data_IF_555969649447
#
_entry.id   IF_555969649447
#
_cell.length_a   1.000
_cell.length_b   1.000
_cell.length_c   1.000
_cell.angle_alpha   90.00
_cell.angle_beta   90.00
_cell.angle_gamma   90.00
#
_symmetry.space_group_name_H-M   'P 1'
#
loop_
_entity.id
_entity.type
_entity.pdbx_description
1 polymer ?
#
# COMPACT_ATOMS: atom_id res chain seq x y z
N UNK A 1 -6.15 7.15 -17.48
CA UNK A 1 -4.83 7.64 -16.05
C UNK A 1 -5.30 6.30 -15.57
N UNK A 2 -4.04 5.79 -15.43
CA UNK A 2 -3.77 4.32 -15.52
C UNK A 2 -2.98 4.07 -13.96
N UNK A 3 -3.86 4.02 -13.19
CA UNK A 3 -3.39 4.31 -11.57
C UNK A 3 -4.26 3.57 -10.66
N UNK A 4 -3.78 2.99 -9.62
CA UNK A 4 -4.88 2.84 -8.37
C UNK A 4 -5.69 3.78 -7.63
N UNK A 5 -5.11 4.71 -7.81
CA UNK A 5 -6.53 5.51 -6.49
C UNK A 5 -7.61 6.61 -7.61
N UNK A 6 -7.39 6.68 -8.85
CA UNK A 6 -7.80 7.42 -9.96
C UNK A 6 -7.93 7.02 -11.43
N UNK A 7 -7.55 5.63 -11.29
CA UNK A 7 -7.43 5.00 -13.08
C UNK A 7 -8.04 3.40 -13.20
N UNK A 8 -7.54 2.49 -14.36
CA UNK A 8 -8.38 1.76 -14.41
C UNK A 8 -8.33 0.53 -13.50
N UNK A 9 -6.88 0.87 -12.87
CA UNK A 9 -6.39 -0.43 -11.70
C UNK A 9 -7.30 -0.44 -10.67
N UNK A 10 -8.12 0.92 -10.38
CA UNK A 10 -8.82 0.80 -8.91
C UNK A 10 -10.25 0.75 -9.42
N UNK A 11 -10.83 0.81 -10.66
CA UNK A 11 -11.80 0.82 -11.37
C UNK A 11 -11.68 -1.43 -11.56
N UNK A 12 -10.56 -1.86 -12.18
CA UNK A 12 -10.75 -3.18 -12.02
C UNK A 12 -10.88 -3.73 -10.28
N UNK A 13 -9.98 -3.49 -9.78
CA UNK A 13 -10.34 -3.95 -8.02
C UNK A 13 -11.59 -3.76 -7.64
N UNK A 14 -12.48 -2.14 -7.75
CA UNK A 14 -13.46 -2.28 -7.01
C UNK A 14 -14.86 -3.36 -8.02
N UNK A 15 -14.15 -2.93 -9.24
CA UNK A 15 -15.50 -4.25 -10.18
C UNK A 15 -15.34 -5.31 -9.34
N UNK A 16 -14.22 -6.26 -9.47
CA UNK A 16 -13.55 -7.95 -9.16
C UNK A 16 -14.62 -7.25 -7.82
N UNK A 17 -14.35 -6.65 -6.84
CA UNK A 17 -14.87 -6.62 -4.91
C UNK A 17 -16.65 -6.80 -5.17
N UNK A 18 -17.23 -6.12 -6.64
CA UNK A 18 -18.65 -5.69 -6.64
C UNK A 18 -18.88 -7.43 -6.93
N UNK A 19 -18.45 -8.19 -7.35
CA UNK A 19 -18.52 -9.24 -8.30
C UNK A 19 -18.72 -9.39 -10.11
N UNK A 20 -18.09 -8.45 -10.36
CA UNK A 20 -18.16 -7.84 -11.91
C UNK A 20 -17.02 -8.39 -12.32
N UNK A 21 -16.43 -9.35 -12.73
CA UNK A 21 -15.63 -10.32 -12.99
C UNK A 21 -15.20 -9.58 -14.59
N UNK A 22 -16.40 -9.51 -15.54
CA UNK A 22 -16.35 -8.84 -16.98
C UNK A 22 -15.55 -7.55 -17.03
N UNK A 23 -16.44 -6.92 -16.28
CA UNK A 23 -15.57 -5.38 -16.11
C UNK A 23 -14.55 -5.26 -15.43
N UNK A 24 -14.15 -5.69 -14.47
CA UNK A 24 -12.64 -5.91 -13.58
C UNK A 24 -11.78 -6.58 -14.85
N UNK A 25 -12.16 -7.37 -15.62
CA UNK A 25 -11.32 -7.48 -16.81
C UNK A 25 -11.27 -6.57 -17.79
N UNK A 26 -11.95 -6.04 -18.29
CA UNK A 26 -12.00 -5.11 -19.22
C UNK A 26 -11.28 -4.05 -18.56
N UNK A 27 -11.63 -3.40 -17.34
CA UNK A 27 -10.46 -2.46 -16.95
C UNK A 27 -9.57 -2.63 -16.88
N UNK A 28 -8.59 -3.73 -16.50
CA UNK A 28 -7.28 -3.97 -16.70
C UNK A 28 -6.76 -4.43 -17.95
N UNK A 29 -7.41 -4.73 -18.92
CA UNK A 29 -6.70 -5.23 -20.15
C UNK A 29 -6.10 -4.37 -21.01
N UNK A 30 -6.33 -3.12 -21.05
CA UNK A 30 -5.58 -2.01 -21.22
C UNK A 30 -3.45 -2.16 -20.75
N UNK A 31 -3.84 -2.77 -19.90
CA UNK A 31 -2.25 -2.41 -19.24
C UNK A 31 -1.40 -3.49 -20.17
N UNK A 32 -1.92 -4.63 -20.24
CA UNK A 32 -1.31 -5.59 -21.45
C UNK A 32 -0.48 -5.31 -23.19
N UNK A 33 -0.77 -4.03 -23.43
CA UNK A 33 -1.10 -3.49 -24.55
C UNK A 33 -0.05 -2.02 -24.30
N UNK A 34 0.12 -1.35 -23.07
CA UNK A 34 0.35 0.07 -23.15
C UNK A 34 1.61 -0.34 -22.04
N UNK A 35 2.31 -0.88 -21.70
CA UNK A 35 3.33 -1.47 -21.10
C UNK A 35 4.49 -0.74 -21.69
N UNK A 36 5.77 0.11 -21.35
CA UNK A 36 6.80 0.13 -21.95
C UNK A 36 7.96 -0.93 -21.40
N UNK A 37 8.67 -0.97 -22.37
CA UNK A 37 9.96 -2.08 -21.98
C UNK A 37 11.33 -1.15 -20.82
N UNK A 38 11.64 -2.18 -19.91
CA UNK A 38 12.60 -1.29 -19.19
C UNK A 38 13.59 -2.10 -19.31
N UNK A 39 14.95 -1.89 -18.50
CA UNK A 39 16.10 -3.06 -18.10
C UNK A 39 15.33 -3.61 -17.51
N UNK A 40 14.84 -4.14 -16.52
CA UNK A 40 14.47 -5.08 -15.68
C UNK A 40 12.79 -5.62 -16.03
N UNK A 41 12.23 -5.35 -16.71
CA UNK A 41 10.90 -5.76 -16.77
C UNK A 41 9.96 -4.52 -17.72
N UNK A 42 8.77 -4.15 -17.38
CA UNK A 42 8.13 -3.18 -17.94
C UNK A 42 7.53 -2.33 -16.89
N UNK A 43 7.25 -1.19 -16.98
CA UNK A 43 6.71 0.15 -16.45
C UNK A 43 5.09 0.44 -17.46
N UNK A 44 4.68 1.51 -16.64
CA UNK A 44 3.66 2.28 -17.36
C UNK A 44 3.56 3.74 -17.10
N UNK A 45 3.12 4.49 -18.26
CA UNK A 45 2.92 5.92 -18.00
C UNK A 45 1.57 6.31 -17.25
N UNK A 46 1.59 6.32 -16.19
CA UNK A 46 0.51 6.70 -15.27
C UNK A 46 -0.48 8.03 -15.74
N UNK A 47 0.36 8.98 -15.99
CA UNK A 47 0.56 10.24 -16.29
C UNK A 47 1.05 10.39 -17.43
N UNK A 48 0.16 11.78 -18.32
CA UNK A 48 1.11 12.08 -19.52
C UNK A 48 2.11 13.55 -18.98
N UNK A 49 3.35 12.89 -18.70
CA UNK A 49 4.20 13.62 -18.02
C UNK A 49 5.84 12.30 -17.61
N UNK A 50 6.83 13.04 -17.94
CA UNK A 50 7.57 11.97 -17.66
C UNK A 50 8.04 11.42 -16.47
N UNK A 51 8.02 11.74 -15.66
CA UNK A 51 8.07 10.73 -14.30
C UNK A 51 7.36 9.84 -14.46
N UNK A 52 8.04 8.46 -14.16
CA UNK A 52 7.04 6.76 -13.61
C UNK A 52 7.18 6.68 -12.57
N UNK A 53 6.51 6.27 -12.01
CA UNK A 53 5.70 6.25 -10.40
C UNK A 53 6.01 4.47 -10.26
N UNK A 54 6.45 4.41 -9.16
CA UNK A 54 6.82 2.93 -8.78
C UNK A 54 5.77 2.21 -7.87
N UNK A 55 4.98 2.88 -6.65
CA UNK A 55 4.27 2.44 -6.01
C UNK A 55 3.08 2.33 -5.69
N UNK A 56 2.38 1.58 -4.78
CA UNK A 56 0.84 1.23 -4.77
C UNK A 56 -0.14 2.34 -5.42
N UNK A 57 -0.27 3.70 -4.78
CA UNK A 57 -1.20 4.48 -4.84
C UNK A 57 -1.40 5.12 -6.10
N UNK A 58 -0.02 5.07 -6.62
CA UNK A 58 0.44 6.31 -8.26
C UNK A 58 1.53 5.27 -9.24
N UNK A 59 1.13 4.42 -9.40
CA UNK A 59 2.71 3.48 -9.64
C UNK A 59 2.45 2.39 -10.00
N UNK A 60 3.81 2.03 -10.60
CA UNK A 60 3.64 0.50 -11.31
C UNK A 60 3.05 -0.54 -10.17
N UNK A 61 3.45 -1.05 -8.73
CA UNK A 61 3.04 -1.89 -8.00
C UNK A 61 1.22 -1.92 -7.89
N UNK A 62 0.70 -0.68 -8.30
CA UNK A 62 -0.42 0.04 -8.03
C UNK A 62 -1.83 -1.10 -9.33
N UNK A 63 -1.17 -0.88 -10.30
CA UNK A 63 -1.12 -2.26 -11.73
C UNK A 63 -0.97 -3.06 -11.55
N UNK A 64 0.53 -3.36 -11.14
CA UNK A 64 0.82 -4.85 -10.80
C UNK A 64 -0.18 -5.67 -9.61
N UNK A 65 -0.72 -4.89 -8.39
CA UNK A 65 -1.78 -5.13 -7.50
C UNK A 65 -3.34 -6.02 -8.54
N UNK A 66 -3.59 -4.90 -9.35
CA UNK A 66 -4.75 -5.33 -10.50
C UNK A 66 -4.72 -6.03 -11.28
N UNK A 67 -3.69 -6.39 -12.01
CA UNK A 67 -3.36 -7.38 -13.01
C UNK A 67 -2.81 -8.94 -12.10
N UNK A 68 -2.67 -8.94 -11.41
CA UNK A 68 -2.52 -9.98 -10.21
C UNK A 68 -3.59 -10.48 -9.79
N UNK A 69 -4.48 -9.53 -9.24
CA UNK A 69 -5.60 -9.73 -8.68
C UNK A 69 -6.55 -10.77 -9.52
N UNK A 70 -6.98 -9.44 -10.50
CA UNK A 70 -7.98 -9.69 -11.69
C UNK A 70 -7.47 -10.68 -12.55
N UNK A 71 -6.42 -11.30 -12.61
CA UNK A 71 -5.98 -12.20 -13.75
C UNK A 71 -5.91 -13.46 -12.96
N UNK A 72 -5.91 -14.05 -11.71
CA UNK A 72 -5.93 -14.89 -10.53
C UNK A 72 -7.81 -15.23 -11.10
N UNK A 73 -8.05 -14.22 -10.54
CA UNK A 73 -9.65 -14.24 -10.36
C UNK A 73 -10.21 -14.82 -11.98
N UNK A 74 -9.59 -14.35 -12.64
CA UNK A 74 -10.23 -13.97 -14.43
C UNK A 74 -9.34 -15.83 -14.58
N UNK A 75 -8.99 -16.89 -14.46
CA UNK A 75 -7.51 -17.36 -14.59
C UNK A 75 -7.10 -16.91 -15.81
N UNK A 76 -6.30 -15.93 -15.95
CA UNK A 76 -5.53 -15.11 -17.03
C UNK A 76 -3.42 -14.98 -16.79
N UNK A 77 -3.74 -15.99 -17.09
CA UNK A 77 -1.73 -16.25 -17.08
C UNK A 77 -1.01 -15.17 -17.70
N UNK A 78 -1.65 -14.13 -18.82
CA UNK A 78 -0.36 -13.36 -19.72
C UNK A 78 -0.85 -11.87 -18.83
N UNK A 79 -2.18 -11.71 -17.48
CA UNK A 79 -2.02 -10.69 -16.58
C UNK A 79 -1.53 -10.90 -15.46
N UNK A 80 -1.22 -12.26 -15.28
CA UNK A 80 -0.13 -12.58 -14.30
C UNK A 80 1.32 -12.23 -14.54
N UNK A 81 1.51 -12.85 -15.71
CA UNK A 81 2.86 -12.43 -16.46
C UNK A 81 3.20 -11.25 -16.67
N UNK A 82 2.67 -10.62 -17.08
CA UNK A 82 2.54 -8.86 -16.95
C UNK A 82 2.81 -7.76 -16.10
N UNK A 83 1.57 -8.73 -14.57
CA UNK A 83 2.27 -8.34 -13.54
C UNK A 83 3.34 -8.97 -12.83
N UNK A 84 3.79 -9.80 -12.96
CA UNK A 84 5.44 -10.04 -12.32
C UNK A 84 6.34 -9.08 -13.59
N UNK A 85 6.46 -9.20 -14.67
CA UNK A 85 7.25 -8.17 -15.58
C UNK A 85 7.26 -6.74 -14.80
N UNK A 86 5.95 -6.17 -14.36
CA UNK A 86 6.06 -4.65 -13.58
C UNK A 86 6.79 -4.65 -12.21
N UNK A 87 6.63 -5.97 -11.59
CA UNK A 87 7.07 -5.55 -10.28
C UNK A 87 8.70 -6.11 -10.57
N UNK A 88 9.30 -6.70 -11.70
CA UNK A 88 10.53 -7.04 -11.47
C UNK A 88 10.88 -5.74 -11.52
N UNK A 89 10.73 -4.89 -12.59
CA UNK A 89 10.60 -3.51 -12.98
C UNK A 89 11.41 -2.81 -11.86
N UNK A 90 10.17 -2.47 -10.31
CA UNK A 90 10.30 -2.36 -9.24
C UNK A 90 11.32 -2.73 -8.21
N UNK A 91 11.53 -4.16 -8.45
CA UNK A 91 12.81 -4.78 -7.75
C UNK A 91 13.97 -4.52 -8.18
N UNK A 92 14.11 -4.07 -9.18
CA UNK A 92 15.00 -3.73 -10.09
C UNK A 92 16.00 -2.49 -9.52
N UNK A 93 14.83 -1.47 -8.95
CA UNK A 93 15.21 -0.35 -8.42
C UNK A 93 15.57 0.40 -7.07
N UNK A 94 15.39 -1.35 -6.28
CA UNK A 94 15.75 -1.20 -5.04
C UNK A 94 17.12 -0.17 -4.56
N UNK A 95 17.09 0.36 -3.93
CA UNK A 95 18.52 1.15 -3.31
C UNK A 95 18.70 0.72 -1.96
N UNK A 96 17.82 0.25 -1.00
CA UNK A 96 17.98 -0.38 0.18
C UNK A 96 19.44 -1.59 0.43
N UNK A 97 20.09 -1.68 -0.68
CA UNK A 97 20.45 -3.32 -0.69
C UNK A 97 19.86 -4.74 -0.63
N UNK A 98 20.78 -5.60 -0.11
CA UNK A 98 20.11 -6.89 0.31
C UNK A 98 19.62 -7.20 0.92
N UNK A 99 19.54 -6.29 2.16
CA UNK A 99 18.60 -6.38 3.59
C UNK A 99 17.33 -6.14 3.20
N UNK A 100 17.26 -4.41 2.62
CA UNK A 100 16.31 -3.61 2.47
C UNK A 100 15.89 -4.14 1.31
N UNK A 101 14.49 -3.03 1.42
CA UNK A 101 14.04 -2.87 0.24
C UNK A 101 13.02 -1.34 0.38
N UNK A 102 13.48 -0.09 -0.31
CA UNK A 102 13.20 1.14 -0.65
C UNK A 102 13.72 1.23 -2.45
N UNK A 103 12.45 2.26 -2.70
CA UNK A 103 12.65 2.44 -4.31
C UNK A 103 11.95 3.82 -3.97
N UNK A 104 13.00 4.78 -5.28
CA UNK A 104 11.91 6.56 -4.78
C UNK A 104 10.34 6.08 -5.44
N UNK A 105 9.91 7.42 -4.86
CA UNK A 105 8.71 7.92 -5.53
C UNK A 105 8.49 7.81 -7.07
N UNK A 106 9.68 7.96 -7.87
CA UNK A 106 9.71 8.23 -9.76
C UNK A 106 10.72 8.48 -9.77
N UNK A 107 11.43 8.09 -11.03
CA UNK A 107 12.05 8.55 -11.83
C UNK A 107 11.50 8.94 -13.84
N UNK A 108 12.01 10.12 -13.91
CA UNK A 108 13.09 11.41 -13.10
C UNK A 108 11.92 11.65 -11.87
N UNK A 109 12.71 12.72 -10.71
CA UNK A 109 11.94 12.88 -9.46
C UNK A 109 10.83 13.80 -9.82
N UNK A 110 9.27 13.43 -9.46
CA UNK A 110 8.23 14.65 -9.62
C UNK A 110 8.25 15.40 -8.23
N UNK A 111 8.40 16.96 -8.75
CA UNK A 111 8.61 17.56 -7.76
C UNK A 111 9.22 17.76 -6.79
N UNK A 112 10.68 17.67 -7.07
CA UNK A 112 11.69 17.35 -5.93
C UNK A 112 12.05 18.23 -4.83
N UNK A 113 11.20 19.58 -4.86
CA UNK A 113 11.20 20.59 -3.82
C UNK A 113 9.81 20.54 -3.03
N UNK A 114 8.88 19.80 -3.04
CA UNK A 114 8.08 19.27 -2.39
C UNK A 114 7.71 18.04 -2.00
N UNK A 115 8.16 16.46 -2.88
CA UNK A 115 7.86 15.48 -2.41
C UNK A 115 9.97 15.38 -2.12
N UNK A 116 9.68 14.11 -0.67
CA UNK A 116 10.54 13.75 -0.44
C UNK A 116 10.89 12.71 -1.23
N UNK A 117 12.14 12.41 -1.64
CA UNK A 117 12.45 10.96 -2.62
C UNK A 117 11.86 9.60 -2.34
N UNK A 118 11.26 9.52 -1.28
CA UNK A 118 11.50 8.04 -0.37
C UNK A 118 10.43 8.70 0.46
N UNK A 119 9.32 7.29 0.69
CA UNK A 119 8.23 7.47 1.75
C UNK A 119 8.04 5.84 2.41
N UNK A 120 7.83 5.82 3.67
CA UNK A 120 7.30 4.54 4.30
C UNK A 120 6.24 4.15 4.61
N UNK A 121 4.92 4.81 3.78
CA UNK A 121 3.80 4.63 4.09
C UNK A 121 2.98 3.73 2.85
N UNK A 122 1.82 3.08 3.09
CA UNK A 122 1.49 2.62 1.84
C UNK A 122 1.28 2.98 1.17
N UNK A 123 0.87 4.24 0.28
CA UNK A 123 0.59 4.61 -0.87
C UNK A 123 2.31 4.86 -2.01
N UNK A 124 3.18 5.06 -1.20
CA UNK A 124 4.40 5.52 -1.71
C UNK A 124 6.02 5.17 -0.79
N UNK A 125 5.84 3.65 -0.16
CA UNK A 125 7.10 3.06 0.32
C UNK A 125 6.77 1.53 0.41
N UNK A 126 7.34 1.04 1.18
CA UNK A 126 7.64 -0.17 1.76
C UNK A 126 5.82 -0.89 2.44
N UNK A 127 5.19 0.00 2.95
CA UNK A 127 4.59 -0.56 3.73
C UNK A 127 3.52 -0.70 2.75
N UNK A 128 3.21 -0.22 1.70
CA UNK A 128 2.07 -0.56 0.60
C UNK A 128 3.43 -1.65 -0.16
N UNK A 129 3.73 -1.43 -0.75
CA UNK A 129 5.01 -2.40 -1.58
C UNK A 129 4.81 -4.05 -1.06
N UNK A 130 5.22 -4.11 0.44
CA UNK A 130 4.81 -5.38 1.22
C UNK A 130 3.26 -6.05 0.56
N UNK A 131 2.63 -5.47 0.58
CA UNK A 131 1.43 -5.71 0.29
C UNK A 131 1.16 -6.54 -1.19
N UNK A 132 1.77 -5.71 -1.89
CA UNK A 132 1.86 -6.35 -3.13
C UNK A 132 2.56 -7.81 -3.65
N UNK A 133 4.07 -7.93 -2.70
CA UNK A 133 4.38 -9.13 -2.88
C UNK A 133 4.08 -9.98 -1.91
N UNK A 134 2.95 -10.00 -0.68
CA UNK A 134 2.28 -10.72 -0.38
C UNK A 134 1.37 -11.27 -1.30
N UNK A 135 0.69 -10.87 -2.46
CA UNK A 135 0.04 -11.11 -3.51
C UNK A 135 0.21 -11.74 -4.40
N UNK A 136 1.91 -11.27 -4.77
CA UNK A 136 2.37 -11.95 -5.36
C UNK A 136 2.93 -13.57 -5.18
N UNK A 137 3.23 -13.40 -3.79
CA UNK A 137 3.52 -14.77 -3.03
C UNK A 137 2.80 -15.56 -3.23
N UNK A 138 0.92 -15.23 -2.98
CA UNK A 138 0.02 -16.09 -2.83
C UNK A 138 -0.70 -16.79 -3.90
N UNK A 139 -0.14 -15.60 -5.42
CA UNK A 139 -0.87 -16.16 -6.90
C UNK A 139 0.19 -16.66 -7.55
N UNK A 140 1.43 -17.05 -6.82
CA UNK A 140 2.51 -17.87 -7.35
C UNK A 140 2.90 -18.96 -6.70
N UNK A 141 3.08 -18.62 -5.86
CA UNK A 141 3.42 -19.66 -4.66
C UNK A 141 5.09 -19.74 -4.85
N UNK A 142 5.43 -18.79 -5.10
CA UNK A 142 7.21 -18.48 -5.06
C UNK A 142 7.12 -17.67 -3.80
N UNK A 143 8.20 -18.13 -3.17
CA UNK A 143 8.72 -17.80 -2.00
C UNK A 143 9.16 -16.28 -1.93
N UNK A 144 10.17 -16.34 -2.85
CA UNK A 144 11.18 -14.73 -2.87
C UNK A 144 9.89 -13.24 -3.01
N UNK A 145 9.17 -13.62 -3.15
CA UNK A 145 7.94 -12.18 -2.94
C UNK A 145 7.69 -12.32 -0.99
N UNK A 146 7.58 -13.62 -0.86
CA UNK A 146 7.63 -13.63 0.53
C UNK A 146 9.11 -12.84 1.32
N UNK A 147 9.85 -13.02 0.93
CA UNK A 147 11.68 -12.48 0.71
C UNK A 147 11.73 -11.15 1.02
N UNK A 148 10.50 -10.69 -0.19
CA UNK A 148 11.13 -9.47 -0.47
C UNK A 148 9.56 -8.56 0.53
N UNK A 149 8.62 -9.21 0.80
CA UNK A 149 7.95 -8.42 1.96
C UNK A 149 8.45 -8.37 3.18
N UNK A 150 9.18 -9.33 3.86
CA UNK A 150 10.20 -9.38 4.92
C UNK A 150 11.06 -8.24 4.79
N UNK A 151 11.86 -7.72 3.63
CA UNK A 151 12.91 -6.80 2.98
C UNK A 151 11.91 -5.42 3.35
N UNK A 152 10.61 -5.47 2.84
CA UNK A 152 10.15 -4.39 3.05
C UNK A 152 9.62 -3.81 4.78
N UNK A 153 9.40 -5.04 5.21
CA UNK A 153 8.92 -4.66 6.43
C UNK A 153 10.65 -4.44 7.77
N UNK A 154 11.51 -4.52 6.91
CA UNK A 154 12.93 -4.45 7.95
C UNK A 154 13.20 -3.04 7.67
N UNK A 155 13.16 -2.54 6.36
CA UNK A 155 13.40 -1.13 6.02
C UNK A 155 12.35 -0.04 6.74
N UNK A 156 11.01 -0.44 6.96
CA UNK A 156 9.80 0.33 7.96
C UNK A 156 10.72 0.15 8.99
N UNK A 157 10.75 -0.93 9.79
CA UNK A 157 11.14 -0.91 11.44
C UNK A 157 12.70 -0.20 11.84
N UNK A 158 13.60 -0.21 10.69
CA UNK A 158 14.80 0.63 11.04
C UNK A 158 14.80 1.76 10.24
N UNK A 159 13.72 2.30 10.15
CA UNK A 159 13.35 3.86 9.16
C UNK A 159 13.49 4.84 10.42
N UNK A 160 13.34 4.27 11.78
CA UNK A 160 13.18 5.08 13.12
C UNK A 160 11.86 5.99 12.65
N UNK A 161 10.55 5.11 12.31
CA UNK A 161 8.73 5.91 12.63
C UNK A 161 9.08 4.85 14.09
N UNK A 162 7.81 5.89 14.20
CA UNK A 162 7.07 7.04 13.76
C UNK A 162 7.64 8.25 14.40
N UNK A 163 9.06 8.30 14.90
CA UNK A 163 9.49 10.00 15.28
C UNK A 163 9.73 10.63 13.61
N UNK A 164 9.20 11.93 14.24
CA UNK A 164 9.12 13.16 12.94
C UNK A 164 10.83 13.21 13.67
N UNK A 165 11.52 13.13 12.28
CA UNK A 165 13.09 13.34 12.35
C UNK A 165 13.45 14.66 11.90
N UNK A 166 12.84 15.09 10.91
CA UNK A 166 12.96 16.06 10.30
C UNK A 166 11.46 16.91 10.13
N UNK A 167 10.76 18.25 9.69
CA UNK A 167 9.91 18.74 8.59
C UNK A 167 9.42 18.07 7.63
N UNK A 168 8.46 17.16 7.21
CA UNK A 168 8.40 16.66 5.80
C UNK A 168 8.23 15.42 6.17
N UNK A 169 9.16 14.44 6.97
CA UNK A 169 9.87 13.78 6.94
C UNK A 169 8.50 12.71 8.21
N UNK A 170 7.75 11.87 7.45
CA UNK A 170 6.17 11.30 8.59
C UNK A 170 5.42 11.65 9.56
N UNK A 171 4.71 12.99 9.01
CA UNK A 171 4.33 13.77 9.39
C UNK A 171 2.51 13.56 9.51
N UNK A 172 2.35 12.45 8.86
CA UNK A 172 1.01 11.99 8.82
C UNK A 172 0.17 11.07 9.29
N UNK A 173 -0.71 10.66 9.69
CA UNK A 173 -1.56 9.87 10.68
C UNK A 173 -1.86 8.68 10.22
N UNK A 174 -2.47 9.33 8.76
CA UNK A 174 -3.84 8.67 8.24
C UNK A 174 -3.64 7.10 7.35
N UNK A 175 -4.51 6.53 7.43
CA UNK A 175 -3.99 5.21 6.38
C UNK A 175 -3.42 5.18 4.98
N UNK A 176 -3.25 5.86 4.30
CA UNK A 176 -2.49 6.23 2.92
C UNK A 176 -1.06 6.55 3.35
N UNK A 177 -0.92 7.54 3.84
CA UNK A 177 0.53 8.35 3.78
C UNK A 177 1.34 8.43 5.13
N UNK A 178 0.60 7.58 6.26
CA UNK A 178 0.70 8.05 7.90
C UNK A 178 0.85 6.99 8.42
N UNK A 179 1.26 6.82 9.99
CA UNK A 179 1.78 5.91 10.74
C UNK A 179 0.35 4.64 10.93
N UNK A 180 -0.99 5.08 10.44
CA UNK A 180 -1.92 3.96 10.35
C UNK A 180 -2.18 2.93 9.44
N UNK A 181 -1.31 3.50 8.22
CA UNK A 181 -1.29 2.90 7.44
C UNK A 181 0.51 1.68 7.65
N UNK A 182 1.17 1.86 8.12
CA UNK A 182 2.36 1.08 9.15
C UNK A 182 1.60 0.18 10.06
N UNK A 183 0.68 0.64 10.81
CA UNK A 183 0.09 -0.34 11.35
C UNK A 183 -0.75 -1.51 11.12
N UNK A 184 -1.02 -1.38 9.91
CA UNK A 184 -2.10 -2.74 9.12
C UNK A 184 -0.85 -3.32 8.51
N UNK A 185 0.48 -2.75 7.87
CA UNK A 185 1.39 -3.80 8.05
C UNK A 185 2.20 -5.03 8.82
N UNK A 186 2.00 -3.66 10.09
CA UNK A 186 2.31 -4.68 11.54
C UNK A 186 1.18 -5.51 12.32
N UNK A 187 0.02 -5.17 12.07
CA UNK A 187 -1.04 -6.23 12.10
C UNK A 187 -1.06 -7.71 11.17
N UNK A 188 -0.69 -7.22 10.13
CA UNK A 188 -0.33 -8.39 8.53
C UNK A 188 0.97 -9.01 9.53
N UNK A 189 1.85 -8.70 9.55
CA UNK A 189 3.08 -9.43 10.29
C UNK A 189 2.66 -9.80 11.27
N UNK A 190 1.87 -9.56 12.44
CA UNK A 190 1.75 -10.30 13.76
C UNK A 190 0.97 -11.76 13.35
N UNK A 191 -0.31 -11.39 12.23
CA UNK A 191 -1.02 -12.11 12.43
C UNK A 191 -0.71 -13.39 11.32
N UNK A 192 0.53 -13.03 10.59
CA UNK A 192 0.83 -14.27 9.38
C UNK A 192 2.43 -14.61 9.57
N UNK A 193 3.20 -13.74 10.48
CA UNK A 193 4.14 -14.36 10.61
C UNK A 193 4.44 -14.29 12.13
N UNK A 194 3.41 -14.13 13.16
CA UNK A 194 3.64 -14.03 14.64
C UNK A 194 4.68 -13.49 15.35
N UNK A 195 5.01 -11.99 14.69
CA UNK A 195 5.40 -11.12 14.66
C UNK A 195 4.87 -10.57 16.62
N UNK A 196 6.13 -9.81 17.25
CA UNK A 196 5.38 -9.42 18.51
C UNK A 196 4.89 -8.03 18.38
N UNK A 197 4.22 -7.28 19.00
CA UNK A 197 3.34 -6.30 19.67
C UNK A 197 4.07 -5.48 19.71
N UNK A 198 5.77 -5.14 19.84
CA UNK A 198 6.26 -4.23 20.21
C UNK A 198 5.66 -3.19 19.78
N UNK A 199 6.47 -3.41 17.87
CA UNK A 199 6.26 -2.01 17.19
C UNK A 199 5.04 -1.68 17.12
N UNK A 200 4.12 -2.39 17.03
CA UNK A 200 2.52 -2.16 16.97
C UNK A 200 2.45 -0.94 18.04
N UNK A 201 2.74 -1.52 19.18
CA UNK A 201 2.16 -0.60 20.50
C UNK A 201 2.56 0.88 20.07
N UNK A 202 3.97 0.73 19.69
CA UNK A 202 4.33 2.37 19.70
C UNK A 202 3.89 2.92 18.31
N UNK A 203 3.46 2.53 17.48
CA UNK A 203 2.81 3.13 16.29
C UNK A 203 1.50 3.48 16.76
N UNK A 204 0.69 2.70 17.91
CA UNK A 204 -0.74 3.03 18.35
C UNK A 204 -0.38 4.18 19.16
N UNK A 205 0.62 4.06 20.32
CA UNK A 205 0.83 5.05 20.72
C UNK A 205 0.84 6.52 20.75
N UNK A 206 1.62 6.60 19.11
CA UNK A 206 2.03 7.80 18.41
C UNK A 206 0.77 8.37 17.42
N UNK A 207 0.01 7.29 17.68
CA UNK A 207 -1.44 7.81 17.05
C UNK A 207 -2.35 8.06 18.21
N UNK A 208 -2.58 8.15 19.43
CA UNK A 208 -2.83 8.12 20.96
C UNK A 208 -2.49 9.52 20.74
N UNK A 209 -1.21 9.80 20.98
CA UNK A 209 -0.39 11.08 21.27
C UNK A 209 -0.71 12.35 20.76
N UNK A 210 -1.19 12.11 19.24
CA UNK A 210 -1.52 13.09 18.20
C UNK A 210 -2.95 12.76 18.16
N UNK A 211 -3.61 12.56 18.89
CA UNK A 211 -5.59 12.58 18.71
C UNK A 211 -6.18 13.95 19.36
N UNK A 212 -6.37 14.66 19.31
CA UNK A 212 -7.35 15.69 19.01
C UNK A 212 -8.47 15.39 19.88
N UNK A 213 -8.45 15.38 21.05
CA UNK A 213 -9.87 14.86 21.94
C UNK A 213 -10.69 15.80 22.58
N UNK A 214 -11.96 15.45 22.34
CA UNK A 214 -12.83 17.05 23.19
C UNK A 214 -14.32 15.66 23.76
N UNK A 215 -15.23 16.50 23.90
CA UNK A 215 -16.76 16.00 24.18
C UNK A 215 -17.01 15.63 23.06
N UNK A 216 -16.79 15.87 21.84
CA UNK A 216 -17.18 14.84 20.06
C UNK A 216 -16.53 13.69 19.93
N UNK A 217 -15.50 13.84 20.93
CA UNK A 217 -14.66 12.41 20.58
C UNK A 217 -12.89 12.72 19.89
N UNK A 218 -12.52 11.65 19.28
CA UNK A 218 -11.13 11.96 19.32
C UNK A 218 -10.80 11.99 17.28
N UNK A 219 -10.13 13.13 16.93
CA UNK A 219 -9.59 13.04 15.42
C UNK A 219 -8.33 13.47 15.20
N UNK A 220 -8.13 13.70 14.17
CA UNK A 220 -6.67 13.52 13.62
C UNK A 220 -6.14 14.40 12.62
N UNK A 221 -5.51 15.54 12.28
CA UNK A 221 -5.14 16.15 11.74
C UNK A 221 -3.93 15.78 10.62
N UNK A 222 -3.72 16.07 9.69
CA UNK A 222 -2.59 15.68 8.73
C UNK A 222 -2.00 17.06 7.94
N UNK A 223 -0.54 16.44 7.71
CA UNK A 223 -0.18 17.04 6.30
C UNK A 223 -0.34 16.55 4.77
N UNK A 224 -0.12 18.22 4.43
CA UNK A 224 -0.51 17.62 2.82
C UNK A 224 1.31 17.21 2.21
N UNK A 225 1.83 18.75 1.87
CA UNK A 225 3.12 18.39 2.06
C UNK A 225 4.38 18.98 3.08
N UNK A 226 5.41 18.78 2.86
CA UNK A 226 6.56 19.46 3.88
C UNK A 226 6.48 20.80 3.45
N UNK A 227 6.26 21.61 2.90
CA UNK A 227 6.52 22.88 2.29
C UNK A 227 4.95 23.37 3.07
N UNK A 228 3.73 22.89 3.13
CA UNK A 228 2.36 23.25 3.45
C UNK A 228 2.24 23.70 5.20
N UNK A 229 2.31 24.56 5.57
CA UNK A 229 1.34 24.79 7.16
C UNK A 229 1.02 23.60 7.73
N UNK A 230 1.16 23.00 9.11
CA UNK A 230 0.61 21.95 9.43
C UNK A 230 -0.27 21.15 9.62
N UNK A 231 -1.63 22.52 9.40
CA UNK A 231 -2.68 22.01 9.59
C UNK A 231 -3.65 21.83 8.48
N UNK A 232 -3.91 20.10 7.58
CA UNK A 232 -5.11 20.13 7.39
C UNK A 232 -6.00 19.55 8.45
N UNK A 233 -7.38 20.55 8.83
CA UNK A 233 -8.33 19.96 9.17
C UNK A 233 -8.53 18.41 9.40
N UNK A 234 -9.11 18.06 10.58
CA UNK A 234 -9.45 16.74 10.63
C UNK A 234 -10.66 15.97 9.74
N UNK A 235 -10.21 15.09 8.93
CA UNK A 235 -11.40 14.47 7.43
C UNK A 235 -11.67 13.45 8.07
N UNK A 236 -12.99 12.81 7.48
CA UNK A 236 -13.68 11.72 7.66
C UNK A 236 -13.07 10.60 7.13
N UNK A 237 -12.17 11.10 5.50
CA UNK A 237 -12.26 9.98 5.10
C UNK A 237 -11.54 8.54 4.97
N UNK A 238 -11.57 7.64 3.90
CA UNK A 238 -10.00 6.29 4.44
C UNK A 238 -8.68 7.13 4.30
N UNK A 239 -8.38 7.96 3.48
CA UNK A 239 -7.13 8.25 2.86
C UNK A 239 -6.25 8.79 4.21
N UNK A 240 -6.71 10.01 4.06
CA UNK A 240 -6.16 10.91 5.29
C UNK A 240 -6.86 11.05 6.42
N UNK A 241 -7.82 10.64 6.76
CA UNK A 241 -8.73 11.14 7.61
C UNK A 241 -9.67 9.86 8.62
N UNK A 242 -9.97 10.12 9.69
CA UNK A 242 -10.46 9.71 10.85
C UNK A 242 -11.27 7.86 10.76
N UNK A 243 -12.27 7.68 9.71
CA UNK A 243 -12.24 6.32 8.87
C UNK A 243 -11.26 5.23 9.01
N UNK A 244 -10.10 5.61 8.03
CA UNK A 244 -8.98 5.34 7.84
C UNK A 244 -8.73 4.47 8.78
N UNK A 245 -7.94 5.62 9.84
CA UNK A 245 -7.04 5.64 11.15
C UNK A 245 -7.99 4.90 12.58
N UNK A 246 -9.31 4.97 12.59
CA UNK A 246 -10.12 3.99 13.37
C UNK A 246 -10.41 2.40 12.70
N UNK A 247 -10.01 2.38 11.55
CA UNK A 247 -10.28 0.91 10.88
C UNK A 247 -8.94 0.07 11.45
N UNK A 248 -7.86 0.47 11.28
CA UNK A 248 -6.51 0.14 11.42
C UNK A 248 -6.46 -0.26 13.74
N UNK A 249 -6.31 1.08 14.33
CA UNK A 249 -6.93 1.03 15.47
C UNK A 249 -7.78 -0.15 15.92
N UNK A 250 -9.15 -0.18 15.15
CA UNK A 250 -10.18 -1.59 15.79
C UNK A 250 -9.57 -2.94 15.29
N UNK A 251 -8.63 -3.05 14.14
CA UNK A 251 -7.75 -4.32 13.51
C UNK A 251 -6.96 -4.26 15.26
N UNK A 252 -5.77 -3.53 15.04
CA UNK A 252 -4.88 -3.67 16.35
C UNK A 252 -5.67 -4.15 17.51
N UNK A 253 -7.12 -3.53 18.19
CA UNK A 253 -7.29 -3.76 19.22
C UNK A 253 -8.03 -5.06 19.40
N UNK A 254 -8.86 -5.88 18.09
CA UNK A 254 -9.15 -7.07 17.81
C UNK A 254 -8.02 -8.21 18.06
N UNK A 255 -6.84 -8.18 17.60
CA UNK A 255 -5.80 -8.42 17.33
C UNK A 255 -4.84 -8.45 18.78
N UNK A 256 -5.14 -7.59 19.56
CA UNK A 256 -3.61 -7.45 20.65
C UNK A 256 -4.77 -8.45 22.08
N UNK A 257 -6.34 -8.07 21.84
CA UNK A 257 -7.69 -9.18 22.90
C UNK A 257 -7.87 -10.79 22.17
N UNK A 258 -6.43 -11.16 21.31
CA UNK A 258 -6.89 -12.36 20.75
C UNK A 258 -7.35 -13.02 19.58
N UNK A 259 -8.54 -11.90 19.71
CA UNK A 259 -9.61 -11.83 18.31
C UNK A 259 -8.84 -12.15 16.81
N UNK A 260 -10.10 -12.09 15.79
CA UNK A 260 -9.50 -12.18 14.56
C UNK A 260 -8.86 -10.71 13.94
N UNK A 261 -7.79 -11.56 12.97
CA UNK A 261 -6.88 -10.74 12.14
C UNK A 261 -7.62 -10.23 11.15
N UNK A 262 -8.26 -10.33 10.30
CA UNK A 262 -8.86 -10.10 9.33
C UNK A 262 -10.09 -9.05 9.48
N UNK A 263 -10.40 -7.80 8.34
CA UNK A 263 -11.01 -6.72 8.38
C UNK A 263 -12.07 -7.37 8.97
N UNK A 264 -13.22 -6.24 9.49
CA UNK A 264 -14.79 -6.85 9.66
C UNK A 264 -14.91 -6.38 8.33
N UNK A 265 -14.65 -5.57 7.90
CA UNK A 265 -15.24 -5.71 6.18
C UNK A 265 -14.08 -5.35 5.18
N UNK A 266 -14.48 -6.39 4.48
CA UNK A 266 -12.88 -6.73 3.40
C UNK A 266 -13.14 -5.24 2.48
N UNK A 267 -11.90 -4.66 2.01
CA UNK A 267 -11.98 -3.80 1.16
C UNK A 267 -10.41 -3.80 0.39
N UNK A 268 -10.63 -3.21 -0.95
CA UNK A 268 -9.39 -3.54 -1.53
C UNK A 268 -8.47 -3.35 -1.66
N UNK A 269 -8.16 -1.99 -0.69
CA UNK A 269 -6.87 -1.78 -0.37
C UNK A 269 -5.89 -2.57 0.57
N UNK A 270 -6.29 -3.97 0.87
CA UNK A 270 -6.08 -4.85 1.28
C UNK A 270 -6.16 -6.30 0.51
N UNK A 271 -5.65 -6.90 -0.42
CA UNK A 271 -5.76 -7.75 -1.18
C UNK A 271 -5.63 -9.30 0.11
N UNK A 272 -6.86 -9.77 -0.23
CA UNK A 272 -7.19 -11.09 0.63
C UNK A 272 -6.53 -12.08 0.03
N UNK A 273 -5.71 -13.33 0.53
CA UNK A 273 -4.96 -14.12 0.22
C UNK A 273 -5.61 -15.21 0.13
N UNK A 274 -6.85 -15.57 0.55
CA UNK A 274 -8.11 -16.55 1.10
C UNK A 274 -9.16 -17.30 0.38
N UNK A 275 -9.29 -17.86 0.45
CA UNK A 275 -10.47 -18.44 -0.35
C UNK A 275 -11.94 -17.95 -0.46
N UNK A 276 -12.20 -17.44 -1.91
CA UNK A 276 -13.77 -16.65 -2.54
C UNK A 276 -14.72 -17.19 -2.20
N UNK A 277 -14.43 -18.95 -0.92
CA UNK A 277 -15.17 -19.72 -0.45
C UNK A 277 -16.59 -19.01 0.48
N UNK A 278 -16.06 -17.93 1.32
CA UNK A 278 -16.68 -17.75 2.10
C UNK A 278 -17.60 -16.27 2.32
N UNK A 279 -18.00 -15.92 0.88
CA UNK A 279 -18.82 -14.86 0.17
C UNK A 279 -19.95 -15.20 -0.10
N UNK A 280 -20.68 -16.43 -0.15
CA UNK A 280 -21.75 -16.53 0.02
C UNK A 280 -22.54 -17.63 1.06
N UNK A 281 -22.70 -17.08 2.27
CA UNK A 281 -23.70 -16.78 2.84
C UNK A 281 -24.09 -15.53 3.49
#
# INVERSE_FOLDING_TARGET
MFELLMGNAGIGLGALHAGDLDLAVMAVQPYLTSADPTAHGVNWAVRPSPPRSHHVAHGTLGIVLALATVGHAAGRADMIEMALAGAADVVGRNEAGPDGFLVRHSDPPHRPGLIEPYSYGWCNGPAGDAQVFRLLASVTGDGAWTGLGDRCWRTVRESGLPRRARPGFWDNNGRCCGTAGVLALACDRIAEHGDGFGFANVLVDDLTARAIVDDTGARWSNYEHRAALPDLEPQAGWAMGNAGILRELLRYARLSAGGAAGYAVPWPDHPSTGDSSARAA
#
